data_IF_731986403401
#
_entry.id   IF_731986403401
#
_cell.length_a   1.000
_cell.length_b   1.000
_cell.length_c   1.000
_cell.angle_alpha   90.00
_cell.angle_beta   90.00
_cell.angle_gamma   90.00
#
_symmetry.space_group_name_H-M   'P 1'
#
loop_
_entity.id
_entity.type
_entity.pdbx_description
1 polymer ?
#
# COMPACT_ATOMS: atom_id res chain seq x y z
N UNK A 1 43.05 -7.13 16.51
CA UNK A 1 42.87 -6.39 17.89
C UNK A 1 41.58 -6.02 18.14
N UNK A 2 40.35 -6.40 17.92
CA UNK A 2 38.83 -5.87 17.55
C UNK A 2 38.36 -5.11 19.40
N UNK A 3 38.80 -3.71 19.59
CA UNK A 3 38.19 -2.99 20.43
C UNK A 3 36.97 -3.79 20.61
N UNK A 4 36.65 -3.97 22.12
CA UNK A 4 35.04 -4.35 22.72
C UNK A 4 34.55 -3.08 23.05
N UNK A 5 33.46 -2.64 22.30
CA UNK A 5 32.41 -1.87 22.73
C UNK A 5 31.99 -2.33 23.81
N UNK A 6 32.22 -1.57 24.97
CA UNK A 6 31.58 -1.60 26.12
C UNK A 6 30.37 -0.80 26.52
N UNK A 7 28.82 -1.19 26.42
CA UNK A 7 27.90 -0.60 25.90
C UNK A 7 27.27 0.32 27.66
N UNK A 8 26.84 1.30 28.01
CA UNK A 8 26.67 2.19 29.29
C UNK A 8 25.29 2.57 29.44
N UNK A 9 24.50 2.56 30.25
CA UNK A 9 23.46 3.42 30.64
C UNK A 9 23.22 4.71 30.49
N UNK A 10 23.03 5.64 30.36
CA UNK A 10 22.83 7.30 30.34
C UNK A 10 22.70 8.04 31.94
N UNK A 11 23.41 6.69 32.57
CA UNK A 11 23.67 6.85 33.93
C UNK A 11 25.09 6.92 34.40
N UNK A 12 26.00 6.31 33.45
CA UNK A 12 26.97 5.56 33.13
C UNK A 12 27.75 4.51 33.74
N UNK A 13 26.52 3.62 34.11
CA UNK A 13 26.42 2.47 34.34
C UNK A 13 26.56 1.40 33.29
N UNK A 14 27.72 0.61 33.28
CA UNK A 14 27.65 -0.35 32.13
C UNK A 14 26.40 -1.43 32.20
N UNK A 15 25.77 -1.44 30.80
CA UNK A 15 24.98 -2.50 30.29
C UNK A 15 24.87 -4.32 30.24
N UNK A 16 24.57 -4.50 31.06
CA UNK A 16 25.20 -6.02 31.22
C UNK A 16 24.04 -6.80 29.85
N UNK A 17 24.49 -7.25 28.71
CA UNK A 17 24.38 -7.97 27.58
C UNK A 17 23.26 -9.13 27.94
N UNK A 18 23.59 -9.61 29.18
CA UNK A 18 22.99 -10.65 29.49
C UNK A 18 20.82 -10.27 29.98
N UNK A 19 20.97 -8.85 30.14
CA UNK A 19 19.55 -8.07 30.11
C UNK A 19 19.03 -7.83 29.25
N UNK A 20 19.70 -8.08 27.91
CA UNK A 20 18.59 -7.86 26.78
C UNK A 20 17.53 -8.77 26.89
N UNK A 21 16.64 -8.80 25.86
CA UNK A 21 15.63 -9.69 25.79
C UNK A 21 15.95 -10.51 24.34
N UNK A 22 15.96 -11.66 24.41
CA UNK A 22 16.79 -12.74 23.67
C UNK A 22 17.20 -12.31 22.38
N UNK A 23 16.39 -11.46 21.42
CA UNK A 23 16.09 -11.50 20.40
C UNK A 23 16.98 -10.22 19.92
N UNK A 24 17.40 -9.01 21.03
CA UNK A 24 17.88 -8.13 20.97
C UNK A 24 19.71 -7.96 21.32
N UNK A 25 19.84 -9.63 21.22
CA UNK A 25 21.69 -10.14 21.66
C UNK A 25 22.25 -10.36 20.33
N UNK A 26 23.67 -9.83 20.22
CA UNK A 26 24.19 -9.90 18.77
C UNK A 26 24.20 -11.47 18.38
N UNK A 27 24.02 -11.62 17.19
CA UNK A 27 23.52 -12.75 16.84
C UNK A 27 25.15 -13.27 16.16
N UNK A 28 25.02 -14.64 17.26
CA UNK A 28 26.28 -15.91 16.91
C UNK A 28 26.47 -16.22 15.40
N UNK A 29 27.66 -15.12 14.61
CA UNK A 29 27.89 -16.08 13.18
C UNK A 29 28.87 -17.23 13.29
N UNK A 30 28.58 -18.14 12.53
CA UNK A 30 27.71 -18.22 11.18
C UNK A 30 27.40 -19.75 10.95
N UNK A 31 26.42 -20.19 10.18
CA UNK A 31 26.35 -21.06 8.96
C UNK A 31 24.82 -20.94 8.42
N UNK A 32 24.84 -20.60 7.23
CA UNK A 32 24.25 -21.22 5.97
C UNK A 32 24.01 -19.87 4.79
N UNK A 33 24.65 -20.63 3.51
CA UNK A 33 24.73 -19.56 1.93
C UNK A 33 23.41 -19.50 1.56
N UNK A 34 23.01 -18.04 1.28
CA UNK A 34 22.14 -17.78 -0.23
C UNK A 34 21.42 -16.80 0.88
N UNK A 35 20.79 -15.78 0.00
CA UNK A 35 20.54 -14.28 0.13
C UNK A 35 20.41 -13.54 1.91
N UNK A 36 20.86 -12.48 1.31
CA UNK A 36 21.07 -11.17 2.78
C UNK A 36 19.25 -11.47 3.61
N UNK A 37 18.55 -11.82 4.24
CA UNK A 37 17.55 -11.43 4.89
C UNK A 37 17.95 -10.62 5.37
N UNK A 38 17.09 -9.27 4.44
CA UNK A 38 16.66 -8.10 5.21
C UNK A 38 16.38 -7.68 6.49
N UNK A 39 15.29 -8.93 6.57
CA UNK A 39 14.68 -8.89 8.09
C UNK A 39 15.64 -8.70 9.35
N UNK A 40 17.01 -9.50 9.49
CA UNK A 40 18.02 -9.57 10.30
C UNK A 40 18.28 -7.88 10.54
N UNK A 41 18.41 -7.04 9.19
CA UNK A 41 19.66 -6.34 9.27
C UNK A 41 18.21 -4.78 10.03
N UNK A 42 17.06 -4.99 9.71
CA UNK A 42 15.85 -4.07 10.16
C UNK A 42 15.78 -4.59 11.74
N UNK A 43 15.76 -5.55 12.06
CA UNK A 43 15.31 -6.13 13.77
C UNK A 43 16.94 -5.44 14.58
N UNK A 44 18.13 -5.61 13.92
CA UNK A 44 19.18 -4.73 14.52
C UNK A 44 18.89 -3.32 14.71
N UNK A 45 18.41 -2.50 13.97
CA UNK A 45 17.66 -1.10 13.34
C UNK A 45 16.75 -0.23 14.59
N UNK A 46 15.22 -1.78 14.25
CA UNK A 46 14.40 -1.47 15.28
C UNK A 46 15.03 -1.89 16.83
N UNK A 47 15.95 -3.10 17.21
CA UNK A 47 16.51 -3.29 18.74
C UNK A 47 17.45 -1.72 19.13
N UNK A 48 18.04 -1.21 18.39
CA UNK A 48 19.16 -0.17 18.87
C UNK A 48 18.69 1.25 18.12
N UNK A 49 17.94 1.77 18.14
CA UNK A 49 16.77 3.06 17.33
C UNK A 49 17.55 4.35 17.66
N UNK A 50 18.35 4.20 18.83
CA UNK A 50 19.59 5.19 19.70
C UNK A 50 20.72 5.35 18.75
N UNK A 51 21.02 4.57 18.13
CA UNK A 51 22.68 4.37 17.08
C UNK A 51 22.45 5.65 16.57
N UNK A 52 21.12 5.48 15.85
CA UNK A 52 21.07 6.53 14.51
C UNK A 52 20.76 8.05 15.14
N UNK A 53 21.49 8.97 14.10
CA UNK A 53 20.90 10.54 13.79
C UNK A 53 20.32 10.54 13.10
N UNK A 54 18.94 11.84 13.98
CA UNK A 54 17.96 12.10 13.14
C UNK A 54 18.10 13.75 12.95
N UNK A 55 18.62 14.18 11.80
CA UNK A 55 19.78 15.32 11.14
C UNK A 55 18.25 16.46 10.81
N UNK A 56 17.59 17.27 11.61
CA UNK A 56 16.58 18.27 11.24
C UNK A 56 16.46 19.47 11.69
N UNK A 57 16.24 20.38 10.97
CA UNK A 57 16.19 22.31 11.72
C UNK A 57 14.92 21.83 12.12
N UNK A 58 13.82 21.15 12.05
CA UNK A 58 12.40 20.92 12.47
C UNK A 58 12.69 21.26 14.73
N UNK A 59 11.52 21.82 15.23
CA UNK A 59 11.39 21.48 16.52
C UNK A 59 10.94 20.35 16.80
N UNK A 60 11.58 19.42 17.60
CA UNK A 60 11.44 17.96 17.72
C UNK A 60 12.14 18.31 19.27
N UNK A 61 11.06 17.80 20.38
CA UNK A 61 11.05 17.18 21.74
C UNK A 61 11.18 15.83 22.11
N UNK A 62 11.95 15.20 22.17
CA UNK A 62 11.79 13.76 21.17
C UNK A 62 10.79 12.79 23.20
N UNK A 63 10.58 11.61 23.06
CA UNK A 63 9.71 11.05 23.95
C UNK A 63 10.63 9.92 24.87
N UNK A 64 11.48 9.71 24.10
CA UNK A 64 12.65 8.27 24.20
C UNK A 64 12.13 7.16 23.77
N UNK A 65 10.62 7.20 23.16
CA UNK A 65 10.36 5.87 22.56
C UNK A 65 10.43 6.01 20.94
N UNK A 66 10.36 4.98 20.09
CA UNK A 66 10.77 4.92 18.44
C UNK A 66 9.38 4.18 18.28
N UNK A 67 8.65 4.09 16.90
CA UNK A 67 8.21 3.49 16.12
C UNK A 67 8.42 3.44 14.81
N UNK A 68 8.44 2.36 13.97
CA UNK A 68 8.52 1.37 12.87
C UNK A 68 7.57 1.33 12.41
N UNK A 69 7.77 1.69 10.62
CA UNK A 69 6.96 0.76 9.37
C UNK A 69 7.77 0.31 8.58
N UNK A 70 7.56 -0.78 8.17
CA UNK A 70 8.02 -1.39 6.57
C UNK A 70 7.23 -1.22 5.01
N UNK A 71 7.88 -0.16 4.13
CA UNK A 71 7.10 0.73 2.93
C UNK A 71 8.05 0.17 1.91
N UNK A 72 7.17 -0.57 0.75
CA UNK A 72 7.85 -0.48 -0.88
C UNK A 72 7.87 0.54 -0.98
N UNK A 73 9.08 1.14 -0.98
CA UNK A 73 9.48 2.63 -1.54
C UNK A 73 9.86 3.01 -2.90
N UNK A 74 10.95 1.54 -3.38
CA UNK A 74 12.00 1.77 -4.32
C UNK A 74 11.73 0.83 -5.43
N UNK A 75 10.49 0.14 -4.96
CA UNK A 75 9.56 -0.54 -6.41
C UNK A 75 10.73 -1.76 -6.92
N UNK A 76 11.54 -2.26 -6.21
CA UNK A 76 12.49 -3.73 -6.04
C UNK A 76 12.18 -4.99 -5.29
N UNK A 77 10.60 -4.44 -4.52
CA UNK A 77 9.68 -5.78 -3.99
C UNK A 77 10.54 -6.56 -3.10
N UNK A 78 11.55 -4.97 -2.10
CA UNK A 78 12.27 -5.30 -0.89
C UNK A 78 11.33 -3.83 0.09
N UNK A 79 10.69 -4.23 1.17
CA UNK A 79 10.31 -3.02 1.97
C UNK A 79 11.48 -2.53 1.98
N UNK A 80 11.64 -0.82 2.59
CA UNK A 80 12.31 0.45 3.06
C UNK A 80 11.58 -0.10 4.88
N UNK A 81 12.41 0.42 5.69
CA UNK A 81 12.24 0.26 6.85
C UNK A 81 12.12 1.95 7.11
N UNK A 82 11.06 2.67 7.51
CA UNK A 82 10.48 4.13 8.25
C UNK A 82 11.17 3.81 9.69
N UNK A 83 12.10 4.46 10.59
CA UNK A 83 12.49 4.61 11.89
C UNK A 83 11.98 5.83 12.19
N UNK A 84 10.95 6.09 13.37
CA UNK A 84 10.24 7.11 13.79
C UNK A 84 10.98 7.41 14.89
N UNK A 85 11.28 8.88 15.50
CA UNK A 85 11.76 9.07 16.85
C UNK A 85 10.88 9.90 16.89
N UNK A 86 9.35 9.13 17.75
CA UNK A 86 8.69 9.84 18.71
C UNK A 86 8.90 10.85 19.52
N UNK A 87 8.03 11.94 19.20
CA UNK A 87 7.93 13.42 19.58
C UNK A 87 7.01 13.92 19.89
N UNK A 88 6.41 14.95 20.98
CA UNK A 88 5.66 15.66 21.41
C UNK A 88 5.32 16.27 19.87
N UNK A 89 6.36 17.48 19.39
CA UNK A 89 6.39 17.88 18.52
C UNK A 89 6.81 17.35 17.08
N UNK A 90 7.22 17.80 16.18
CA UNK A 90 7.77 17.18 15.48
C UNK A 90 8.49 15.86 15.51
N UNK A 91 8.13 14.56 15.20
CA UNK A 91 8.23 13.26 15.28
C UNK A 91 9.63 13.60 13.60
N UNK A 92 10.98 13.18 13.57
CA UNK A 92 11.77 13.05 12.41
C UNK A 92 11.49 11.46 11.99
N UNK A 93 11.56 11.26 10.54
CA UNK A 93 11.48 10.05 10.07
C UNK A 93 13.09 9.78 9.30
N UNK A 94 13.42 8.91 9.67
CA UNK A 94 14.74 7.83 8.84
C UNK A 94 14.12 7.01 8.17
N UNK A 95 14.04 7.25 6.72
CA UNK A 95 14.01 5.86 5.57
C UNK A 95 15.38 5.11 5.66
N UNK A 96 15.19 3.59 6.26
CA UNK A 96 15.92 2.87 5.53
C UNK A 96 16.13 1.83 4.74
N UNK A 97 17.05 1.91 3.74
CA UNK A 97 17.33 1.01 2.32
C UNK A 97 18.24 -0.18 2.39
N UNK A 98 18.34 -1.02 1.60
CA UNK A 98 19.35 -2.16 1.56
C UNK A 98 20.25 -1.93 0.53
N UNK A 99 21.45 -1.42 0.46
CA UNK A 99 22.41 -1.55 -0.27
C UNK A 99 23.10 -2.59 -1.19
N UNK A 100 23.45 -3.22 -2.35
CA UNK A 100 24.01 -3.91 -2.91
C UNK A 100 24.82 -5.12 -2.32
N UNK A 101 25.12 -4.91 -0.62
CA UNK A 101 25.44 -5.60 0.08
C UNK A 101 24.46 -6.45 0.92
N UNK A 102 23.49 -5.94 0.55
CA UNK A 102 22.19 -5.95 1.36
C UNK A 102 22.42 -5.29 3.07
N UNK A 103 23.11 -4.81 2.80
CA UNK A 103 23.37 -3.68 4.04
C UNK A 103 22.15 -2.70 4.56
N UNK A 104 21.86 -2.48 5.50
CA UNK A 104 20.92 -1.21 5.97
C UNK A 104 21.43 0.02 6.36
N UNK A 105 21.05 0.85 5.70
CA UNK A 105 21.71 2.43 4.73
C UNK A 105 20.31 3.28 5.33
N UNK A 106 20.90 4.33 6.75
CA UNK A 106 19.76 5.48 6.12
C UNK A 106 20.32 6.39 5.04
N UNK A 107 18.58 6.76 4.51
CA UNK A 107 18.69 7.93 3.88
C UNK A 107 18.53 9.67 4.29
N UNK A 108 18.66 10.50 3.84
CA UNK A 108 19.30 12.02 4.12
C UNK A 108 18.42 12.69 2.68
N UNK A 109 17.75 13.99 3.46
CA UNK A 109 17.23 14.22 4.64
C UNK A 109 16.17 13.29 5.80
N UNK A 110 16.14 13.41 6.70
CA UNK A 110 14.43 13.13 7.56
C UNK A 110 13.46 13.50 6.79
N UNK A 111 12.33 12.83 6.84
CA UNK A 111 10.98 13.26 6.49
C UNK A 111 10.37 13.49 8.37
N UNK A 112 9.19 14.45 7.97
CA UNK A 112 8.52 14.76 9.51
C UNK A 112 7.20 14.76 9.37
N UNK A 113 7.05 14.12 10.75
CA UNK A 113 5.55 13.16 11.49
C UNK A 113 5.09 14.15 12.14
N UNK A 114 3.76 14.36 12.54
CA UNK A 114 3.18 15.02 13.59
C UNK A 114 3.30 16.25 13.00
N UNK A 115 3.46 17.46 14.69
CA UNK A 115 2.83 18.47 14.84
C UNK A 115 3.81 19.39 15.67
N UNK A 116 3.27 20.66 15.26
CA UNK A 116 3.84 21.61 16.31
C UNK A 116 2.87 22.70 17.03
N UNK A 117 2.93 22.28 18.46
CA UNK A 117 1.91 22.60 19.56
C UNK A 117 1.27 24.44 19.02
N UNK A 118 2.83 25.11 18.84
CA UNK A 118 2.63 26.82 18.29
C UNK A 118 2.38 26.99 16.61
N UNK A 119 1.73 27.49 16.76
CA UNK A 119 1.30 27.74 15.19
C UNK A 119 0.47 27.15 14.20
N UNK A 120 0.46 25.74 14.79
CA UNK A 120 -0.63 24.88 13.34
C UNK A 120 -0.29 24.00 12.89
N UNK A 121 1.25 24.46 12.44
CA UNK A 121 1.96 23.40 11.35
C UNK A 121 1.87 21.70 12.08
N UNK A 122 1.08 21.10 10.65
CA UNK A 122 1.42 19.69 10.83
C UNK A 122 2.20 19.06 9.83
N UNK A 123 2.41 17.95 9.44
CA UNK A 123 3.24 16.78 9.12
C UNK A 123 2.95 15.63 8.89
N UNK A 124 2.32 14.84 8.20
CA UNK A 124 2.44 13.49 7.73
C UNK A 124 3.63 12.76 7.25
N UNK A 125 3.97 11.22 7.25
CA UNK A 125 4.43 10.54 6.07
C UNK A 125 3.49 9.56 5.70
N UNK A 126 3.32 9.45 4.48
CA UNK A 126 2.38 8.70 3.63
C UNK A 126 3.13 7.74 2.84
N UNK A 127 3.12 6.63 2.23
CA UNK A 127 3.15 5.62 1.07
C UNK A 127 2.67 5.89 0.13
N UNK A 128 3.31 6.31 -1.06
CA UNK A 128 2.88 6.16 -2.26
C UNK A 128 1.96 4.93 -2.57
N UNK A 129 0.94 4.89 -3.42
CA UNK A 129 0.57 3.98 -3.78
C UNK A 129 0.83 3.43 -5.06
N UNK A 130 1.55 3.68 -5.67
CA UNK A 130 2.75 3.02 -6.67
C UNK A 130 4.07 2.11 -6.27
N UNK A 131 3.97 2.52 -4.96
CA UNK A 131 5.33 1.67 -4.22
C UNK A 131 6.80 2.35 -4.67
N UNK A 132 6.66 3.98 -5.52
CA UNK A 132 7.56 4.20 -5.86
C UNK A 132 7.31 5.91 -5.20
N UNK A 133 8.27 6.13 -4.30
CA UNK A 133 8.80 6.79 -3.17
C UNK A 133 8.05 7.24 -1.81
N UNK A 134 8.05 8.22 -1.20
CA UNK A 134 7.18 8.66 0.11
C UNK A 134 6.69 9.68 0.06
N UNK A 135 5.48 10.08 0.11
CA UNK A 135 5.36 11.84 0.45
C UNK A 135 5.21 12.02 1.99
N UNK A 136 5.92 13.18 1.92
CA UNK A 136 5.26 14.55 3.10
C UNK A 136 4.27 15.42 2.74
N UNK A 137 3.74 14.86 3.62
CA UNK A 137 2.20 16.15 3.83
C UNK A 137 2.12 17.04 4.89
N UNK A 138 2.24 18.71 4.36
CA UNK A 138 2.47 19.71 5.27
C UNK A 138 1.21 20.36 4.91
N UNK A 139 0.49 20.70 5.97
CA UNK A 139 -0.57 21.58 6.21
C UNK A 139 -0.30 22.72 7.45
N UNK A 140 -1.44 23.60 7.72
CA UNK A 140 -1.48 24.11 8.38
C UNK A 140 -3.61 23.85 8.93
N UNK A 141 -3.74 23.62 10.43
CA UNK A 141 -4.87 23.53 11.24
C UNK A 141 -5.83 24.24 10.68
N UNK A 142 -5.55 25.59 10.35
CA UNK A 142 -6.79 26.61 9.79
C UNK A 142 -7.60 26.45 8.11
N UNK A 143 -6.51 25.25 7.46
CA UNK A 143 -6.48 25.75 6.13
C UNK A 143 -6.66 24.00 5.81
N UNK A 144 -7.94 23.78 5.07
CA UNK A 144 -8.16 23.17 4.57
C UNK A 144 -7.81 21.28 3.95
N UNK A 145 -6.52 22.60 2.98
CA UNK A 145 -5.96 21.94 1.95
C UNK A 145 -4.46 21.19 2.61
N UNK A 146 -3.95 20.58 2.25
CA UNK A 146 -2.45 20.18 2.23
C UNK A 146 -1.96 20.24 1.06
N UNK A 147 -0.31 19.98 1.42
CA UNK A 147 0.56 19.75 0.37
C UNK A 147 1.24 18.78 0.34
N UNK A 148 1.33 17.71 -0.72
CA UNK A 148 2.09 16.26 -0.42
C UNK A 148 2.85 16.48 -1.90
N UNK A 149 4.42 16.70 -1.36
CA UNK A 149 5.55 16.34 -1.63
C UNK A 149 6.31 15.15 -1.52
N UNK A 150 6.42 14.38 -3.29
CA UNK A 150 7.21 12.96 -3.41
C UNK A 150 8.52 13.37 -3.19
N UNK A 151 9.11 12.24 -2.38
CA UNK A 151 10.45 11.99 -2.13
C UNK A 151 10.61 10.63 -2.48
N UNK A 152 11.71 10.35 -3.48
CA UNK A 152 12.08 9.50 -4.14
C UNK A 152 13.25 8.78 -3.32
N UNK A 153 13.11 7.90 -2.98
CA UNK A 153 14.37 6.95 -2.17
C UNK A 153 15.74 6.22 -3.58
N UNK A 154 16.50 7.40 -3.14
CA UNK A 154 17.97 6.93 -4.37
C UNK A 154 19.41 6.54 -3.45
N UNK A 155 19.58 5.46 -2.64
CA UNK A 155 20.49 4.99 -1.89
C UNK A 155 20.08 6.11 -0.42
N UNK A 156 21.32 6.61 -0.30
CA UNK A 156 21.54 7.30 0.88
C UNK A 156 20.97 8.99 0.57
N UNK A 157 19.93 8.92 0.12
CA UNK A 157 19.48 10.17 -0.34
C UNK A 157 18.07 10.19 -0.84
N UNK A 158 17.28 11.38 -0.38
CA UNK A 158 16.17 11.51 -0.42
C UNK A 158 15.85 12.75 -1.24
N UNK A 159 15.08 11.92 -2.38
CA UNK A 159 15.17 13.35 -3.29
C UNK A 159 13.95 13.88 -3.77
N UNK A 160 13.54 15.23 -3.50
CA UNK A 160 11.98 15.83 -4.03
C UNK A 160 12.02 15.61 -5.66
N UNK A 161 10.47 14.54 -5.82
CA UNK A 161 10.50 14.71 -7.31
C UNK A 161 9.20 15.13 -7.72
N UNK A 162 8.95 15.40 -8.50
CA UNK A 162 7.89 16.73 -9.10
C UNK A 162 7.62 17.47 -8.04
N UNK A 163 6.58 18.23 -8.49
CA UNK A 163 5.92 19.85 -7.95
C UNK A 163 4.84 19.36 -6.72
N UNK A 164 5.11 20.17 -5.76
CA UNK A 164 3.73 19.78 -4.62
C UNK A 164 2.49 19.42 -5.37
N UNK A 165 1.79 18.61 -4.84
CA UNK A 165 0.57 18.57 -4.97
C UNK A 165 -0.80 18.70 -3.96
N UNK A 166 -1.39 19.79 -4.26
CA UNK A 166 -2.62 20.11 -3.45
C UNK A 166 -3.65 19.02 -3.45
N UNK A 167 -3.80 18.47 -1.84
CA UNK A 167 -5.21 17.54 -2.01
C UNK A 167 -6.17 18.07 -0.42
N UNK A 168 -7.41 18.03 -0.32
CA UNK A 168 -7.83 18.15 0.65
C UNK A 168 -8.07 17.50 1.68
N UNK A 169 -8.02 17.91 2.80
CA UNK A 169 -7.66 17.13 4.08
C UNK A 169 -9.27 16.15 4.46
N UNK A 170 -10.27 16.40 4.28
CA UNK A 170 -11.60 15.86 4.18
C UNK A 170 -11.67 14.82 2.73
N UNK A 171 -11.37 14.57 1.82
CA UNK A 171 -10.62 13.89 0.56
C UNK A 171 -9.36 13.89 0.11
N UNK A 172 -8.57 13.07 1.17
CA UNK A 172 -7.21 12.62 0.68
C UNK A 172 -7.29 11.64 -0.39
N UNK A 173 -6.46 11.68 -1.19
CA UNK A 173 -6.37 10.53 -2.74
C UNK A 173 -6.25 9.24 -2.03
N UNK A 174 -6.40 8.39 -2.44
CA UNK A 174 -6.28 6.82 -2.36
C UNK A 174 -4.53 6.61 -2.76
N UNK A 175 -4.51 7.63 -3.97
CA UNK A 175 -2.58 7.27 -3.82
C UNK A 175 -1.66 7.59 -2.69
N UNK A 176 -2.21 8.51 -1.29
CA UNK A 176 -1.17 8.44 -0.45
C UNK A 176 -2.00 7.69 0.52
N UNK A 177 -0.87 6.89 0.82
CA UNK A 177 -1.06 5.87 1.85
C UNK A 177 -0.80 5.90 3.41
N UNK A 178 -1.61 6.28 4.51
CA UNK A 178 -1.34 6.68 5.50
C UNK A 178 -0.66 5.33 6.16
N UNK A 179 0.94 5.75 6.86
CA UNK A 179 1.51 5.18 7.39
C UNK A 179 1.33 4.35 8.38
N UNK A 180 0.85 2.91 9.00
CA UNK A 180 1.10 2.00 10.19
C UNK A 180 2.26 2.04 11.03
N UNK A 181 1.83 3.18 11.90
CA UNK A 181 3.45 2.56 13.40
C UNK A 181 3.36 1.91 14.32
N UNK A 182 4.24 1.20 13.83
CA UNK A 182 4.25 0.27 15.11
C UNK A 182 5.38 0.59 16.00
N UNK A 183 5.26 0.39 17.62
CA UNK A 183 6.41 0.70 18.39
C UNK A 183 7.82 -0.39 18.09
N UNK A 184 9.07 0.04 18.03
CA UNK A 184 9.90 -0.95 17.92
C UNK A 184 9.89 -2.17 19.30
N UNK A 185 9.47 -1.93 20.43
CA UNK A 185 9.19 -3.17 21.53
C UNK A 185 8.40 -4.16 20.78
N UNK A 186 7.65 -4.06 19.44
CA UNK A 186 7.02 -5.01 19.27
C UNK A 186 7.33 -5.29 17.75
N UNK A 187 8.37 -6.32 17.27
CA UNK A 187 9.03 -6.92 16.38
C UNK A 187 8.36 -7.79 15.23
N UNK A 188 6.64 -7.57 15.80
CA UNK A 188 5.69 -8.87 15.29
C UNK A 188 5.40 -8.61 13.79
N UNK A 189 5.60 -7.21 13.33
CA UNK A 189 5.41 -6.48 11.95
C UNK A 189 6.38 -6.48 11.16
N UNK A 190 8.14 -6.68 11.07
CA UNK A 190 9.06 -7.82 11.31
C UNK A 190 8.74 -9.02 10.35
N UNK A 191 8.53 -9.55 11.89
CA UNK A 191 8.31 -11.03 11.63
C UNK A 191 7.16 -11.58 11.14
N UNK A 192 6.42 -10.59 10.35
CA UNK A 192 5.22 -11.16 8.80
C UNK A 192 5.63 -11.09 7.73
N UNK A 193 7.02 -10.30 7.55
CA UNK A 193 7.23 -9.61 6.55
C UNK A 193 6.54 -8.91 5.50
N UNK A 194 5.46 -8.30 5.99
CA UNK A 194 4.29 -7.48 5.15
C UNK A 194 4.59 -6.26 5.66
N UNK A 195 4.95 -5.43 4.80
CA UNK A 195 4.80 -3.70 4.72
C UNK A 195 4.01 -3.19 5.23
N UNK A 196 3.92 -2.60 6.49
CA UNK A 196 2.59 -2.02 7.33
C UNK A 196 2.21 -0.67 6.53
N UNK A 197 1.89 -1.05 5.43
CA UNK A 197 1.25 -0.32 4.38
C UNK A 197 0.37 -1.13 4.42
N UNK A 198 0.37 -2.93 4.60
CA UNK A 198 -0.85 -3.36 4.40
C UNK A 198 -2.10 -3.24 5.55
N UNK A 199 -2.98 -2.14 4.73
CA UNK A 199 -4.29 -2.27 5.43
C UNK A 199 -4.98 -1.52 4.25
N UNK A 200 -4.30 -0.90 3.26
CA UNK A 200 -5.38 -0.68 1.87
C UNK A 200 -4.15 0.02 0.76
N UNK A 201 -4.16 -1.32 -0.02
CA UNK A 201 -4.44 -1.79 -1.33
C UNK A 201 -3.44 -2.68 -1.35
N UNK A 202 -4.51 -3.74 -2.26
CA UNK A 202 -3.89 -4.06 -3.64
C UNK A 202 -3.72 -2.93 -4.80
N UNK A 203 -3.17 -3.32 -6.03
CA UNK A 203 -3.27 -3.02 -7.34
C UNK A 203 -2.40 -1.15 -7.18
N UNK A 204 -0.88 -1.07 -7.06
CA UNK A 204 -0.62 -0.18 -8.10
C UNK A 204 -0.47 -0.55 -9.46
N UNK A 205 -0.16 -0.16 -10.58
CA UNK A 205 -0.71 -0.02 -12.32
C UNK A 205 0.47 -0.80 -12.37
N UNK A 206 0.14 -2.32 -12.62
CA UNK A 206 1.21 -2.80 -13.64
C UNK A 206 1.62 -2.46 -14.73
N UNK A 207 2.96 -2.56 -15.30
CA UNK A 207 2.83 -1.89 -16.49
C UNK A 207 1.79 -2.99 -17.49
N UNK A 208 0.86 -1.44 -18.24
CA UNK A 208 -0.07 -2.44 -19.19
C UNK A 208 0.36 -3.39 -20.26
N UNK A 209 0.72 -4.31 -20.04
CA UNK A 209 0.49 -5.74 -20.64
C UNK A 209 -0.87 -6.51 -21.13
N UNK A 210 -1.92 -5.65 -20.37
CA UNK A 210 -3.15 -5.87 -21.19
C UNK A 210 -4.04 -6.74 -19.91
N UNK A 211 -3.23 -7.57 -18.69
CA UNK A 211 -4.20 -8.33 -17.53
C UNK A 211 -5.22 -7.37 -16.89
N UNK A 212 -6.40 -7.63 -16.25
CA UNK A 212 -6.88 -7.26 -15.56
C UNK A 212 -7.28 -7.67 -14.29
N UNK A 213 -6.52 -7.23 -13.02
CA UNK A 213 -6.50 -7.77 -11.94
C UNK A 213 -7.24 -7.20 -11.04
N UNK A 214 -7.63 -8.19 -9.74
CA UNK A 214 -8.70 -7.59 -8.63
C UNK A 214 -9.17 -8.90 -7.96
N UNK A 215 -10.03 -8.62 -6.98
CA UNK A 215 -10.59 -9.91 -6.48
C UNK A 215 -12.55 -9.99 -7.25
N UNK A 216 -12.71 -11.32 -7.18
CA UNK A 216 -13.74 -11.83 -7.85
C UNK A 216 -14.47 -12.03 -6.40
N UNK A 217 -16.03 -11.03 -6.89
CA UNK A 217 -16.76 -11.30 -5.99
C UNK A 217 -18.15 -11.88 -6.70
N UNK A 218 -19.30 -12.04 -5.56
CA UNK A 218 -20.81 -12.76 -6.04
C UNK A 218 -21.51 -11.33 -5.79
N UNK A 219 -22.07 -10.81 -5.98
CA UNK A 219 -22.94 -9.38 -6.12
C UNK A 219 -24.07 -9.77 -6.84
N UNK A 220 -25.51 -9.09 -5.99
CA UNK A 220 -27.01 -9.76 -5.69
C UNK A 220 -27.57 -8.25 -6.65
N UNK A 221 -28.83 -8.69 -7.62
CA UNK A 221 -29.47 -7.55 -7.75
C UNK A 221 -30.01 -6.26 -7.17
N UNK A 222 -29.82 -7.33 -5.78
CA UNK A 222 -30.59 -5.88 -4.39
C UNK A 222 -29.52 -5.27 -4.16
N UNK A 223 -28.03 -5.37 -4.18
CA UNK A 223 -27.14 -4.84 -4.06
C UNK A 223 -26.50 -3.80 -5.08
N UNK A 224 -26.66 -3.87 -6.31
CA UNK A 224 -25.97 -3.31 -7.02
C UNK A 224 -26.66 -1.67 -7.36
N UNK A 225 -28.06 -1.21 -6.72
CA UNK A 225 -28.48 -0.31 -6.73
C UNK A 225 -27.24 1.16 -6.12
N UNK A 226 -27.03 0.41 -4.79
CA UNK A 226 -26.43 1.15 -4.15
C UNK A 226 -24.84 0.89 -4.06
N UNK A 227 -24.07 0.01 -5.26
CA UNK A 227 -22.85 -0.09 -5.46
C UNK A 227 -22.90 1.16 -6.94
N UNK A 228 -24.04 1.10 -7.89
CA UNK A 228 -24.32 1.95 -8.80
C UNK A 228 -24.32 3.81 -8.96
N UNK A 229 -25.13 3.70 -7.59
CA UNK A 229 -25.74 4.47 -7.40
C UNK A 229 -27.16 4.89 -8.36
N UNK A 230 -27.59 3.55 -9.09
CA UNK A 230 -28.39 4.11 -9.88
C UNK A 230 -29.63 2.53 -9.92
N UNK A 231 -30.63 2.70 -9.85
CA UNK A 231 -31.69 1.91 -9.58
C UNK A 231 -31.75 0.93 -10.79
N UNK A 232 -32.04 -0.79 -10.32
CA UNK A 232 -31.84 -1.62 -11.74
C UNK A 232 -33.19 -1.10 -12.91
N UNK A 233 -32.47 -1.48 -13.93
CA UNK A 233 -33.90 -0.97 -15.14
C UNK A 233 -34.76 -1.92 -15.41
N UNK A 234 -34.67 -3.32 -15.43
CA UNK A 234 -35.96 -4.16 -15.78
C UNK A 234 -36.30 -5.03 -14.42
N UNK A 235 -37.21 -4.88 -13.58
CA UNK A 235 -37.62 -5.80 -12.46
C UNK A 235 -37.31 -7.03 -12.31
N UNK A 236 -35.50 -6.74 -12.06
CA UNK A 236 -34.93 -8.06 -12.14
C UNK A 236 -35.03 -8.54 -10.49
N UNK A 237 -34.99 -9.84 -10.74
CA UNK A 237 -35.22 -11.03 -9.47
C UNK A 237 -34.38 -10.30 -8.42
N UNK A 238 -34.27 -9.74 -7.15
CA UNK A 238 -33.01 -9.09 -6.24
C UNK A 238 -32.38 -10.34 -5.95
N UNK A 239 -32.22 -11.46 -6.29
CA UNK A 239 -31.86 -13.30 -5.96
C UNK A 239 -30.76 -13.17 -7.01
N UNK A 240 -30.94 -12.50 -8.54
CA UNK A 240 -30.06 -12.52 -8.97
C UNK A 240 -28.54 -12.25 -8.97
N UNK A 241 -27.73 -13.53 -9.08
CA UNK A 241 -26.01 -13.52 -8.67
C UNK A 241 -25.11 -12.90 -9.81
N UNK A 242 -24.38 -11.59 -9.81
CA UNK A 242 -23.20 -11.45 -10.40
C UNK A 242 -22.06 -11.58 -10.43
N UNK A 243 -21.24 -12.33 -11.16
CA UNK A 243 -19.81 -12.74 -10.36
C UNK A 243 -19.03 -11.82 -11.22
N UNK A 244 -18.10 -10.64 -10.81
CA UNK A 244 -17.11 -9.16 -10.98
C UNK A 244 -15.92 -9.81 -10.57
N UNK A 245 -15.00 -9.21 -11.36
CA UNK A 245 -13.62 -8.86 -10.86
C UNK A 245 -13.71 -7.26 -10.45
N UNK A 246 -13.68 -7.54 -9.15
CA UNK A 246 -13.77 -6.64 -8.24
C UNK A 246 -12.38 -5.54 -8.44
N UNK A 247 -12.17 -4.00 -8.59
CA UNK A 247 -10.95 -3.40 -8.86
C UNK A 247 -10.69 -2.98 -7.57
N UNK A 248 -9.52 -2.96 -6.72
CA UNK A 248 -8.77 -2.28 -5.75
C UNK A 248 -8.83 -0.82 -6.14
N UNK A 249 -8.89 -0.23 -7.19
CA UNK A 249 -8.54 1.31 -7.66
C UNK A 249 -9.52 1.41 -9.18
N UNK A 250 -10.10 2.61 -9.29
CA UNK A 250 -10.58 3.19 -10.43
C UNK A 250 -9.46 2.76 -11.74
N UNK A 251 -9.82 2.06 -12.98
CA UNK A 251 -8.64 1.82 -14.08
C UNK A 251 -9.22 2.31 -15.65
N UNK A 252 -8.38 2.35 -16.49
CA UNK A 252 -9.00 2.25 -17.83
C UNK A 252 -9.35 0.93 -18.52
N UNK A 253 -10.34 0.58 -19.09
CA UNK A 253 -10.45 -0.55 -19.47
C UNK A 253 -10.78 -0.19 -21.03
N UNK A 254 -10.42 -0.73 -22.10
CA UNK A 254 -10.74 -0.85 -23.29
C UNK A 254 -11.79 -1.74 -23.62
N UNK A 255 -13.03 -1.55 -24.48
CA UNK A 255 -13.16 -2.67 -24.42
C UNK A 255 -14.11 -2.56 -25.77
N UNK A 256 -15.40 -3.50 -26.77
CA UNK A 256 -16.32 -3.20 -28.07
C UNK A 256 -17.42 -2.53 -27.29
N UNK A 257 -17.26 -2.05 -28.37
CA UNK A 257 -18.68 -0.94 -28.66
C UNK A 257 -19.98 -1.95 -29.15
N UNK A 258 -21.01 -1.89 -29.12
CA UNK A 258 -21.94 -3.01 -29.92
C UNK A 258 -22.13 -2.08 -31.35
N UNK A 259 -21.74 -2.68 -32.03
CA UNK A 259 -21.52 -2.32 -33.81
C UNK A 259 -20.36 -1.83 -34.12
N UNK A 260 -18.95 -1.81 -33.82
CA UNK A 260 -18.32 -1.73 -34.16
C UNK A 260 -16.93 -0.85 -33.44
N UNK A 261 -15.60 -1.22 -33.43
CA UNK A 261 -14.71 -0.11 -32.82
C UNK A 261 -14.60 -0.66 -31.44
N UNK A 262 -13.37 0.10 -30.82
CA UNK A 262 -12.87 0.01 -29.15
C UNK A 262 -13.17 1.18 -28.51
N UNK A 263 -13.76 1.14 -27.23
CA UNK A 263 -13.56 2.48 -26.48
C UNK A 263 -13.15 2.10 -25.38
N UNK A 264 -12.53 3.15 -24.87
CA UNK A 264 -11.35 3.17 -23.49
C UNK A 264 -12.43 4.53 -22.09
N UNK A 265 -12.50 3.60 -21.61
CA UNK A 265 -13.56 4.15 -20.34
C UNK A 265 -12.80 4.15 -18.87
N UNK A 266 -12.45 5.01 -17.79
CA UNK A 266 -12.73 4.45 -16.51
C UNK A 266 -13.47 3.95 -16.01
N UNK A 267 -13.37 2.90 -15.48
CA UNK A 267 -14.10 1.68 -14.44
C UNK A 267 -13.80 2.04 -13.34
N UNK A 268 -14.45 2.02 -12.47
CA UNK A 268 -14.26 2.63 -11.09
C UNK A 268 -14.28 1.40 -10.12
N UNK A 269 -14.77 0.67 -10.52
CA UNK A 269 -15.62 -0.94 -9.65
C UNK A 269 -15.26 -1.96 -9.65
N UNK A 270 -15.70 -2.36 -10.92
CA UNK A 270 -15.35 -3.85 -11.49
C UNK A 270 -15.61 -3.70 -12.98
N UNK A 271 -15.26 -4.54 -13.67
CA UNK A 271 -15.96 -6.14 -14.51
C UNK A 271 -16.62 -6.73 -14.28
N UNK A 272 -17.41 -7.24 -15.19
CA UNK A 272 -18.57 -8.41 -15.44
C UNK A 272 -18.17 -9.69 -15.80
N UNK A 273 -17.73 -10.48 -14.89
CA UNK A 273 -17.34 -12.31 -15.36
C UNK A 273 -18.23 -12.93 -15.84
N UNK A 274 -19.66 -13.22 -15.28
CA UNK A 274 -20.85 -13.68 -15.21
C UNK A 274 -22.04 -13.72 -14.39
N UNK A 275 -22.89 -14.76 -14.45
CA UNK A 275 -24.26 -14.11 -13.65
C UNK A 275 -25.26 -15.32 -13.92
N UNK A 276 -26.30 -15.57 -12.63
CA UNK A 276 -27.12 -16.32 -12.51
C UNK A 276 -28.47 -15.12 -12.71
N UNK A 277 -28.99 -15.14 -13.63
CA UNK A 277 -29.95 -14.11 -13.43
C UNK A 277 -31.21 -14.88 -13.53
N UNK A 278 -32.67 -14.09 -13.00
CA UNK A 278 -33.76 -14.62 -13.19
C UNK A 278 -34.27 -13.93 -13.74
N UNK A 279 -34.73 -13.36 -14.68
CA UNK A 279 -35.31 -12.46 -15.57
C UNK A 279 -36.89 -12.83 -16.12
N UNK A 280 -38.06 -11.82 -15.89
CA UNK A 280 -39.24 -12.31 -16.07
C UNK A 280 -39.61 -14.27 -16.47
N UNK A 281 -39.16 -14.87 -15.38
CA UNK A 281 -39.58 -16.38 -15.28
C UNK A 281 -38.66 -17.08 -16.18
N UNK A 282 -37.67 -16.51 -16.76
CA UNK A 282 -36.34 -17.25 -17.57
C UNK A 282 -35.23 -17.32 -16.59
N UNK A 283 -34.67 -18.04 -16.63
CA UNK A 283 -33.03 -18.27 -15.87
C UNK A 283 -32.27 -18.34 -17.07
N UNK A 284 -30.79 -17.79 -16.98
CA UNK A 284 -30.09 -17.79 -17.72
C UNK A 284 -29.00 -17.39 -16.77
N UNK A 285 -27.49 -18.64 -17.29
CA UNK A 285 -26.58 -18.72 -16.47
C UNK A 285 -25.50 -18.36 -17.45
N UNK A 286 -24.45 -17.89 -17.20
CA UNK A 286 -22.96 -17.67 -17.95
C UNK A 286 -21.87 -17.51 -16.83
N UNK A 287 -20.70 -17.87 -17.10
CA UNK A 287 -19.64 -17.55 -16.15
C UNK A 287 -19.85 -18.05 -14.85
N UNK A 288 -20.07 -19.28 -14.64
CA UNK A 288 -20.74 -19.67 -13.68
C UNK A 288 -19.23 -20.48 -12.81
N UNK A 289 -18.66 -20.48 -13.63
CA UNK A 289 -17.27 -21.23 -13.25
C UNK A 289 -16.34 -19.87 -12.39
N UNK A 290 -16.78 -18.81 -12.39
CA UNK A 290 -15.93 -17.82 -11.25
C UNK A 290 -16.52 -17.71 -10.18
N UNK A 291 -17.39 -18.62 -9.62
CA UNK A 291 -17.94 -18.96 -8.32
C UNK A 291 -17.10 -19.85 -7.41
N UNK A 292 -15.74 -20.54 -8.63
CA UNK A 292 -14.88 -21.10 -7.57
C UNK A 292 -13.83 -20.09 -7.13
N UNK A 293 -13.52 -18.90 -7.70
CA UNK A 293 -12.94 -17.77 -7.21
C UNK A 293 -13.59 -16.87 -6.66
N UNK A 294 -14.47 -16.67 -6.09
CA UNK A 294 -15.25 -15.91 -5.13
C UNK A 294 -14.71 -15.92 -4.18
N UNK A 295 -14.08 -14.36 -3.57
CA UNK A 295 -13.24 -13.91 -2.72
C UNK A 295 -11.34 -14.20 -2.48
N UNK A 296 -11.19 -14.71 -3.87
CA UNK A 296 -9.90 -14.63 -4.44
C UNK A 296 -9.61 -13.84 -5.37
N UNK A 297 -8.10 -13.43 -4.50
CA UNK A 297 -7.95 -12.41 -6.09
C UNK A 297 -7.24 -13.23 -7.12
N UNK A 298 -7.18 -12.87 -8.53
CA UNK A 298 -7.07 -12.89 -9.76
C UNK A 298 -6.50 -11.86 -10.65
N UNK A 299 -5.21 -12.40 -11.45
CA UNK A 299 -5.60 -11.65 -12.69
C UNK A 299 -5.69 -12.35 -13.80
N UNK A 300 -6.56 -11.90 -14.52
CA UNK A 300 -7.26 -11.95 -16.25
C UNK A 300 -6.32 -11.75 -17.00
N UNK A 301 -5.95 -12.15 -17.75
CA UNK A 301 -5.35 -12.40 -19.27
C UNK A 301 -6.34 -12.09 -20.12
N UNK A 302 -6.43 -10.48 -20.56
CA UNK A 302 -7.76 -10.72 -21.67
C UNK A 302 -7.35 -9.26 -22.30
N UNK A 303 -7.59 -9.70 -23.80
CA UNK A 303 -7.59 -8.70 -24.53
C UNK A 303 -8.64 -7.44 -24.93
N UNK A 304 -8.85 -6.30 -25.22
CA UNK A 304 -9.67 -5.59 -25.62
C UNK A 304 -10.91 -5.91 -26.65
N UNK A 305 -10.48 -7.16 -27.18
CA UNK A 305 -11.26 -8.04 -28.32
C UNK A 305 -12.21 -8.55 -27.69
N UNK A 306 -11.92 -9.28 -26.45
CA UNK A 306 -12.44 -9.60 -25.40
C UNK A 306 -13.59 -8.66 -24.49
N UNK A 307 -13.37 -8.25 -24.35
CA UNK A 307 -14.37 -6.98 -23.68
C UNK A 307 -15.24 -6.49 -24.36
N UNK A 308 -16.58 -6.22 -23.67
CA UNK A 308 -17.69 -5.71 -24.49
C UNK A 308 -17.99 -4.61 -23.10
N UNK A 309 -18.39 -3.79 -23.92
CA UNK A 309 -19.41 -3.11 -23.27
C UNK A 309 -20.55 -3.18 -23.71
N UNK A 310 -21.99 -3.23 -22.37
CA UNK A 310 -22.91 -3.39 -22.26
C UNK A 310 -24.03 -2.23 -22.30
N UNK A 311 -24.97 -2.38 -23.68
CA UNK A 311 -25.66 -1.46 -23.74
C UNK A 311 -26.81 -1.14 -22.71
N UNK A 312 -26.94 -0.08 -22.21
CA UNK A 312 -27.86 0.73 -21.13
C UNK A 312 -28.27 0.03 -20.25
N UNK A 313 -28.96 -1.19 -20.41
CA UNK A 313 -30.01 -2.29 -20.40
C UNK A 313 -29.91 -3.20 -19.75
N UNK A 314 -28.41 -3.63 -19.33
CA UNK A 314 -27.77 -4.93 -19.23
C UNK A 314 -26.96 -4.56 -17.57
N UNK A 315 -27.31 -5.27 -17.07
CA UNK A 315 -27.02 -5.54 -15.24
C UNK A 315 -25.75 -6.21 -15.60
N UNK A 316 -24.28 -6.55 -14.76
CA UNK A 316 -24.23 -5.29 -13.39
C UNK A 316 -24.24 -3.88 -14.24
N UNK A 317 -23.65 -3.37 -15.45
CA UNK A 317 -24.19 -2.54 -15.63
C UNK A 317 -22.42 -1.96 -15.83
N UNK A 318 -21.29 -2.49 -16.65
CA UNK A 318 -20.24 -2.64 -16.68
C UNK A 318 -19.34 -3.13 -17.98
N UNK A 319 -18.08 -3.04 -18.37
CA UNK A 319 -18.02 -3.98 -19.69
C UNK A 319 -17.86 -5.18 -19.06
N UNK A 320 -18.31 -6.32 -19.95
CA UNK A 320 -17.83 -7.62 -19.57
C UNK A 320 -16.69 -8.31 -20.27
N UNK A 321 -16.16 -9.11 -19.57
CA UNK A 321 -15.38 -9.92 -20.02
C UNK A 321 -16.32 -11.51 -20.89
N UNK A 322 -16.05 -11.40 -21.92
CA UNK A 322 -16.79 -12.54 -22.81
C UNK A 322 -15.51 -13.69 -23.36
N UNK A 323 -14.49 -13.55 -23.07
CA UNK A 323 -13.38 -14.72 -22.73
C UNK A 323 -12.09 -13.90 -22.32
N UNK A 324 -10.88 -15.31 -22.25
CA UNK A 324 -9.65 -14.61 -21.75
C UNK A 324 -8.85 -15.80 -21.81
N UNK A 325 -7.84 -15.30 -22.00
CA UNK A 325 -6.16 -16.23 -22.45
C UNK A 325 -5.94 -16.98 -21.10
N UNK A 326 -6.16 -16.44 -20.05
CA UNK A 326 -5.83 -17.39 -18.94
C UNK A 326 -6.07 -16.50 -17.74
N UNK A 327 -6.28 -17.23 -16.57
CA UNK A 327 -6.23 -16.57 -14.97
C UNK A 327 -5.75 -17.32 -14.13
N UNK A 328 -5.08 -16.46 -13.47
CA UNK A 328 -3.97 -16.52 -12.84
C UNK A 328 -4.52 -16.47 -11.34
N UNK A 329 -4.38 -17.55 -9.86
CA UNK A 329 -5.27 -16.70 -9.02
C UNK A 329 -3.14 -16.24 -7.93
N UNK A 330 -3.53 -15.36 -7.47
CA UNK A 330 -2.50 -14.11 -6.57
C UNK A 330 -2.77 -14.76 -5.22
#
# INVERSE_FOLDING_TARGET
MVKSTTFVNPDGSEVDPADFPEWAKEPSSPQQSGEGNWNSEYEYIIAHPDEYAFDTDALVEPTGEYSYALIEATGDGTPELLLKKDSREFAPVLVFHLNEEGKARPSSPVLLDGVRSAGGSRAAVYASASQNGLYQEDHYSTQPDANFQLYSVDGETLTKSGEPEVARLDAIPDKYREVDWTPTTDPSALAQGVPAAAAQAEDAPVEDDGGLTGTVRMITAAELPEIRGQANPNNEDPDSQYFVLWFDSPREISALLAGSGTDTRTVDKYVSLGARESINGHDFERGVEWEAYVGKRVRIDADPSMLSWTTDTSLPGSAWVNDYNDVTEL
#
